data_IF_668457998370
#
_entry.id   IF_668457998370
#
_cell.length_a   1.000
_cell.length_b   1.000
_cell.length_c   1.000
_cell.angle_alpha   90.00
_cell.angle_beta   90.00
_cell.angle_gamma   90.00
#
_symmetry.space_group_name_H-M   'P 1'
#
loop_
_entity.id
_entity.type
_entity.pdbx_description
1 polymer ?
#
# COMPACT_ATOMS: atom_id res chain seq x y z
N UNK A 1 -10.80 -22.20 5.40
CA UNK A 1 -10.69 -20.61 5.81
C UNK A 1 -11.75 -20.13 6.72
N UNK A 2 -12.80 -21.06 6.41
CA UNK A 2 -14.21 -20.99 7.07
C UNK A 2 -14.68 -21.54 8.39
N UNK A 3 -13.53 -22.24 8.97
CA UNK A 3 -13.56 -22.69 10.49
C UNK A 3 -14.73 -22.00 11.41
N UNK A 4 -15.29 -22.94 12.46
CA UNK A 4 -16.28 -22.14 13.43
C UNK A 4 -15.01 -20.86 14.46
N UNK A 5 -13.72 -21.74 14.24
CA UNK A 5 -13.19 -21.34 15.48
C UNK A 5 -11.60 -20.14 14.56
N UNK A 6 -11.93 -19.18 15.69
CA UNK A 6 -11.26 -17.96 15.30
C UNK A 6 -9.72 -18.30 14.51
N UNK A 7 -8.98 -19.06 15.56
CA UNK A 7 -7.65 -19.28 15.95
C UNK A 7 -7.14 -19.93 14.73
N UNK A 8 -8.49 -21.09 14.07
CA UNK A 8 -8.07 -21.45 12.99
C UNK A 8 -8.50 -21.08 11.50
N UNK A 9 -8.46 -19.97 11.30
CA UNK A 9 -9.17 -18.92 10.65
C UNK A 9 -7.92 -18.00 10.81
N UNK A 10 -7.67 -17.67 11.87
CA UNK A 10 -6.11 -16.83 11.79
C UNK A 10 -4.96 -17.47 10.97
N UNK A 11 -4.70 -18.99 11.73
CA UNK A 11 -3.33 -19.49 11.14
C UNK A 11 -3.88 -20.30 9.96
N UNK A 12 -4.92 -19.91 9.36
CA UNK A 12 -4.98 -20.34 7.84
C UNK A 12 -4.42 -19.12 6.96
N UNK A 13 -5.10 -18.34 7.14
CA UNK A 13 -4.62 -16.72 6.37
C UNK A 13 -3.15 -16.65 6.53
N UNK A 14 -2.55 -16.91 8.06
CA UNK A 14 -1.18 -16.89 8.07
C UNK A 14 -0.48 -17.54 7.00
N UNK A 15 -0.85 -19.25 7.13
CA UNK A 15 -0.35 -20.56 5.78
C UNK A 15 -0.45 -19.43 4.59
N UNK A 16 -1.68 -19.41 4.46
CA UNK A 16 -1.97 -18.55 2.69
C UNK A 16 -0.78 -17.84 2.36
N UNK A 17 -0.47 -16.36 3.30
CA UNK A 17 0.55 -15.86 2.74
C UNK A 17 1.52 -16.10 2.64
N UNK A 18 2.31 -17.26 3.26
CA UNK A 18 3.36 -18.40 3.18
C UNK A 18 3.32 -19.02 1.77
N UNK A 19 2.23 -19.83 1.63
CA UNK A 19 2.16 -20.30 0.49
C UNK A 19 2.20 -19.37 -0.58
N UNK A 20 1.18 -18.40 -0.65
CA UNK A 20 1.68 -17.46 -1.99
C UNK A 20 2.89 -17.22 -2.57
N UNK A 21 4.17 -16.33 -0.92
CA UNK A 21 5.10 -16.30 -0.93
C UNK A 21 6.05 -17.73 -2.08
N UNK A 22 6.05 -18.68 -1.29
CA UNK A 22 7.06 -19.73 -1.80
C UNK A 22 6.48 -20.58 -3.00
N UNK A 23 5.17 -20.74 -2.73
CA UNK A 23 4.34 -21.80 -3.66
C UNK A 23 3.34 -22.13 -4.62
N UNK A 24 3.42 -20.37 -5.36
CA UNK A 24 1.91 -19.87 -5.57
C UNK A 24 1.10 -20.87 -6.44
N UNK A 25 2.13 -21.32 -7.36
CA UNK A 25 1.84 -22.38 -8.36
C UNK A 25 0.79 -23.42 -7.71
N UNK A 26 0.64 -23.77 -6.72
CA UNK A 26 0.08 -24.83 -6.13
C UNK A 26 -1.48 -24.37 -5.79
N UNK A 27 -1.58 -22.97 -5.20
CA UNK A 27 -3.03 -22.74 -5.27
C UNK A 27 -3.44 -21.53 -6.16
N UNK A 28 -2.79 -21.12 -7.35
CA UNK A 28 -3.18 -20.47 -8.01
C UNK A 28 -5.01 -20.96 -9.01
N UNK A 29 -4.62 -22.39 -9.22
CA UNK A 29 -5.72 -22.83 -9.59
C UNK A 29 -7.24 -22.83 -8.68
N UNK A 30 -6.82 -22.96 -7.09
CA UNK A 30 -8.40 -22.37 -6.53
C UNK A 30 -8.28 -20.92 -6.30
N UNK A 31 -7.35 -20.03 -6.89
CA UNK A 31 -7.76 -18.64 -6.53
C UNK A 31 -8.80 -17.83 -6.39
N UNK A 32 -9.86 -17.82 -7.01
CA UNK A 32 -10.95 -17.62 -7.25
C UNK A 32 -11.88 -18.13 -5.64
N UNK A 33 -11.85 -19.65 -5.24
CA UNK A 33 -12.63 -19.81 -4.04
C UNK A 33 -11.61 -19.25 -3.01
N UNK A 34 -10.56 -18.97 -2.78
CA UNK A 34 -9.93 -18.47 -1.89
C UNK A 34 -9.96 -17.16 -1.79
N UNK A 35 -9.93 -16.17 -2.80
CA UNK A 35 -10.51 -14.43 -2.45
C UNK A 35 -12.25 -14.81 -2.02
N UNK A 36 -12.60 -15.32 -2.64
CA UNK A 36 -14.00 -15.54 -2.07
C UNK A 36 -14.42 -15.96 -0.61
N UNK A 37 -13.68 -16.62 -0.24
CA UNK A 37 -13.23 -16.74 1.08
C UNK A 37 -12.87 -15.72 1.89
N UNK A 38 -11.68 -14.73 1.04
CA UNK A 38 -10.79 -14.02 2.32
C UNK A 38 -11.14 -12.89 2.24
N UNK A 39 -11.65 -12.08 0.99
CA UNK A 39 -12.35 -10.82 0.73
C UNK A 39 -13.02 -10.56 1.87
N UNK A 40 -14.19 -11.24 2.16
CA UNK A 40 -15.36 -11.14 3.11
C UNK A 40 -14.83 -11.17 4.73
N UNK A 41 -13.51 -11.72 5.08
CA UNK A 41 -12.76 -11.57 6.14
C UNK A 41 -11.95 -10.17 6.84
N UNK A 42 -11.82 -9.58 5.69
CA UNK A 42 -11.39 -7.89 5.86
C UNK A 42 -12.42 -7.15 6.41
N UNK A 43 -12.41 -7.40 7.60
CA UNK A 43 -14.11 -7.05 8.45
C UNK A 43 -13.91 -5.43 8.69
N UNK A 44 -14.29 -4.81 8.52
CA UNK A 44 -14.53 -3.06 9.35
C UNK A 44 -14.95 -3.29 10.82
N UNK A 45 -15.31 -4.00 11.33
CA UNK A 45 -15.80 -3.92 12.43
C UNK A 45 -14.91 -4.51 13.67
N UNK A 46 -13.53 -5.42 12.86
CA UNK A 46 -12.64 -5.89 13.30
C UNK A 46 -12.97 -7.42 14.66
N UNK A 47 -14.10 -7.64 14.28
CA UNK A 47 -14.94 -8.87 15.25
C UNK A 47 -13.79 -9.51 15.31
N UNK A 48 -13.11 -9.95 14.69
CA UNK A 48 -11.81 -11.10 14.77
C UNK A 48 -10.27 -10.49 14.13
N UNK A 49 -10.08 -9.27 15.10
CA UNK A 49 -8.84 -8.60 14.72
C UNK A 49 -7.40 -9.39 14.05
N UNK A 50 -6.79 -10.41 14.81
CA UNK A 50 -6.05 -11.49 14.03
C UNK A 50 -6.41 -11.96 13.06
N UNK A 51 -7.96 -12.48 12.63
CA UNK A 51 -7.92 -12.79 11.34
C UNK A 51 -7.95 -11.78 10.24
N UNK A 52 -9.05 -10.96 10.07
CA UNK A 52 -8.81 -9.55 9.66
C UNK A 52 -7.12 -8.98 9.10
N UNK A 53 -6.09 -9.12 9.98
CA UNK A 53 -4.63 -8.78 9.75
C UNK A 53 -3.96 -10.21 8.74
N UNK A 54 -4.09 -11.08 9.05
CA UNK A 54 -3.68 -12.22 8.19
C UNK A 54 -4.68 -12.15 7.25
N UNK A 55 -5.79 -12.14 6.99
CA UNK A 55 -6.73 -11.82 5.79
C UNK A 55 -6.37 -10.67 4.91
N UNK A 56 -5.89 -9.37 5.18
CA UNK A 56 -5.27 -8.31 4.90
C UNK A 56 -4.28 -8.71 4.06
N UNK A 57 -2.91 -8.84 5.14
CA UNK A 57 -1.62 -9.28 4.43
C UNK A 57 -1.81 -10.14 3.48
N UNK A 58 -2.42 -11.54 3.21
CA UNK A 58 -2.27 -12.80 2.82
C UNK A 58 -2.88 -12.00 1.25
N UNK A 59 -3.87 -11.07 0.91
CA UNK A 59 -4.53 -10.28 0.36
C UNK A 59 -2.86 -9.80 -0.67
N UNK A 60 -2.28 -8.93 -0.38
CA UNK A 60 -1.11 -8.39 -0.58
C UNK A 60 -0.22 -9.41 -1.08
N UNK A 61 -0.28 -10.62 -0.06
CA UNK A 61 1.01 -11.29 -0.59
C UNK A 61 0.97 -12.47 -2.53
N UNK A 62 -0.82 -12.64 -1.85
CA UNK A 62 -1.54 -12.75 -3.85
C UNK A 62 -1.07 -11.98 -4.75
N UNK A 63 -1.57 -10.64 -4.35
CA UNK A 63 -1.55 -10.03 -5.05
C UNK A 63 0.08 -9.93 -5.67
N UNK A 64 1.03 -9.73 -4.74
CA UNK A 64 2.38 -9.37 -5.52
C UNK A 64 2.46 -10.57 -6.24
N UNK A 65 2.22 -11.99 -6.22
CA UNK A 65 2.62 -13.13 -6.82
C UNK A 65 1.50 -13.44 -7.77
N UNK A 66 0.15 -13.09 -8.18
CA UNK A 66 -0.67 -13.72 -9.00
C UNK A 66 -0.60 -12.35 -10.66
N UNK A 67 -0.18 -11.21 -10.66
CA UNK A 67 -0.03 -10.30 -10.92
C UNK A 67 -1.71 -9.57 -11.36
N UNK A 68 -1.53 -9.05 -12.40
CA UNK A 68 -2.85 -7.85 -12.54
C UNK A 68 -3.99 -8.84 -13.35
N UNK A 69 -3.29 -9.66 -14.23
CA UNK A 69 -4.72 -10.61 -14.69
C UNK A 69 -5.05 -10.98 -13.96
N UNK A 70 -4.54 -11.88 -12.90
CA UNK A 70 -5.30 -12.53 -12.08
C UNK A 70 -5.70 -12.08 -11.11
N UNK A 71 -4.98 -10.98 -10.40
CA UNK A 71 -5.86 -10.48 -9.03
C UNK A 71 -6.78 -9.27 -9.72
N UNK A 72 -6.48 -8.64 -11.08
CA UNK A 72 -7.27 -7.18 -11.17
C UNK A 72 -9.00 -7.75 -10.53
N UNK A 73 -9.77 -8.67 -10.88
CA UNK A 73 -11.37 -8.69 -10.50
C UNK A 73 -11.17 -8.88 -8.99
N UNK A 74 -10.13 -8.77 -8.49
CA UNK A 74 -10.73 -8.96 -6.95
C UNK A 74 -9.99 -7.42 -6.15
N UNK A 75 -9.54 -6.59 -7.32
CA UNK A 75 -8.70 -5.69 -6.19
C UNK A 75 -9.64 -4.74 -6.14
N UNK A 76 -11.06 -3.91 -6.61
CA UNK A 76 -11.99 -3.13 -6.39
C UNK A 76 -12.62 -3.95 -5.40
N UNK A 77 -12.99 -4.87 -4.74
CA UNK A 77 -13.92 -5.55 -3.52
C UNK A 77 -12.35 -5.62 -2.64
N UNK A 78 -11.72 -5.71 -2.59
CA UNK A 78 -10.55 -5.67 -1.44
C UNK A 78 -10.15 -4.15 -1.30
N UNK A 79 -10.63 -3.04 -2.35
CA UNK A 79 -10.29 -1.49 -1.63
C UNK A 79 -11.34 -1.46 -0.93
N UNK A 80 -12.78 -1.76 -1.43
CA UNK A 80 -13.80 -1.39 -0.71
C UNK A 80 -13.44 -1.85 0.90
N UNK A 81 -12.87 -2.66 1.24
CA UNK A 81 -12.42 -3.25 2.53
C UNK A 81 -11.36 -2.71 3.42
N UNK A 82 -10.23 -2.37 1.85
CA UNK A 82 -8.74 -1.75 2.79
C UNK A 82 -8.96 -0.36 2.95
N UNK A 83 -9.48 0.54 2.20
CA UNK A 83 -9.67 2.19 2.51
C UNK A 83 -10.63 2.87 3.53
N UNK A 84 -11.33 1.96 3.97
CA UNK A 84 -12.37 2.38 5.39
C UNK A 84 -11.42 1.73 6.77
N UNK A 85 -10.53 0.67 6.21
CA UNK A 85 -10.03 0.14 7.39
C UNK A 85 -8.76 1.08 8.06
N UNK A 86 -8.22 1.82 6.76
CA UNK A 86 -6.92 2.14 6.75
C UNK A 86 -7.43 3.60 7.50
N UNK A 87 -8.69 4.28 6.89
CA UNK A 87 -8.97 5.59 7.72
C UNK A 87 -9.43 5.65 8.52
N UNK A 88 -10.33 4.69 9.12
CA UNK A 88 -10.35 4.61 10.45
C UNK A 88 -9.47 4.71 11.59
N UNK A 89 -9.86 6.02 12.77
CA UNK A 89 -8.64 6.55 13.32
C UNK A 89 -8.73 5.23 14.56
N UNK A 90 -9.81 4.32 15.04
CA UNK A 90 -9.56 3.63 15.98
C UNK A 90 -9.00 2.55 15.70
N UNK A 91 -8.25 1.70 13.87
CA UNK A 91 -8.36 0.95 13.76
C UNK A 91 -6.58 0.58 14.55
N UNK A 92 -6.78 -0.88 15.03
CA UNK A 92 -4.98 -1.40 15.60
C UNK A 92 -4.03 -1.27 14.41
N UNK A 93 -3.41 -0.51 15.13
CA UNK A 93 -2.13 0.32 14.27
C UNK A 93 -1.40 -1.24 13.42
N UNK A 94 -1.06 -2.29 13.46
CA UNK A 94 -0.35 -3.33 13.17
C UNK A 94 -1.67 -3.49 11.88
N UNK A 95 -2.92 -3.50 12.20
CA UNK A 95 -3.75 -3.42 10.94
C UNK A 95 -4.35 -2.73 9.96
N UNK A 96 -4.15 -1.77 10.80
CA UNK A 96 -3.74 0.04 9.39
C UNK A 96 -2.53 -0.48 8.74
N UNK A 97 -1.23 -0.74 9.24
CA UNK A 97 -0.30 -0.92 8.73
C UNK A 97 0.08 -1.81 7.46
N UNK A 98 -1.00 -3.19 7.88
CA UNK A 98 -1.01 -4.39 7.30
C UNK A 98 -1.88 -3.91 6.08
N UNK A 99 -3.25 -3.00 6.16
CA UNK A 99 -4.00 -2.47 4.78
C UNK A 99 -3.37 -1.79 3.80
N UNK A 100 -2.29 -0.55 4.40
CA UNK A 100 -2.05 0.25 3.82
C UNK A 100 -0.79 -0.23 3.09
N UNK A 101 0.11 -1.57 3.62
CA UNK A 101 0.98 -2.08 2.27
C UNK A 101 0.17 -3.33 1.27
N UNK A 102 -1.60 -3.32 2.13
CA UNK A 102 -1.86 -4.23 1.26
C UNK A 102 -2.27 -3.11 -0.18
N UNK A 103 -2.77 -2.10 0.19
CA UNK A 103 -3.19 -1.13 -0.62
C UNK A 103 -1.90 -0.62 -1.54
N UNK A 104 -1.14 -0.77 -1.29
CA UNK A 104 0.16 -0.17 -2.17
C UNK A 104 0.63 -1.38 -3.01
N UNK A 105 0.86 -2.71 -2.54
CA UNK A 105 0.48 -3.73 -3.34
C UNK A 105 -0.23 -4.13 -4.59
N UNK A 106 -1.27 -3.77 -4.15
CA UNK A 106 -2.32 -3.44 -5.05
C UNK A 106 -2.30 -2.79 -5.84
N UNK A 107 -1.95 -1.55 -5.68
CA UNK A 107 -1.39 -0.18 -6.43
C UNK A 107 -0.09 -0.57 -7.54
N UNK A 108 0.67 -1.47 -6.80
CA UNK A 108 1.94 -2.12 -7.61
C UNK A 108 1.53 -2.96 -8.94
N UNK A 109 0.84 -3.62 -8.58
CA UNK A 109 0.27 -4.77 -9.44
C UNK A 109 -0.94 -4.21 -10.65
N UNK A 110 -1.43 -3.08 -9.74
CA UNK A 110 -3.19 -3.26 -11.23
C UNK A 110 -3.02 -1.78 -10.63
N UNK A 111 -2.68 -0.76 -11.11
CA UNK A 111 -2.18 0.43 -10.86
C UNK A 111 -3.32 1.24 -11.53
N UNK A 112 -4.08 1.24 -12.89
CA UNK A 112 -5.08 1.22 -13.32
C UNK A 112 -6.75 1.21 -12.30
N UNK A 113 -6.72 0.32 -11.61
CA UNK A 113 -7.17 0.34 -10.75
C UNK A 113 -7.61 1.18 -9.32
N UNK A 114 -6.36 0.88 -8.81
CA UNK A 114 -6.11 1.58 -7.47
C UNK A 114 -5.88 3.25 -7.71
N UNK A 115 -5.07 3.50 -8.68
CA UNK A 115 -4.80 5.05 -9.13
C UNK A 115 -5.69 5.84 -9.11
N UNK A 116 -7.19 5.38 -9.49
CA UNK A 116 -8.51 6.79 -9.51
C UNK A 116 -8.50 6.40 -7.78
N UNK A 117 -8.61 6.09 -6.77
CA UNK A 117 -8.93 5.92 -5.50
C UNK A 117 -7.90 6.79 -4.60
N UNK A 118 -6.67 7.21 -4.97
CA UNK A 118 -5.28 7.67 -4.74
C UNK A 118 -6.01 8.60 -3.63
N UNK A 119 -7.01 10.20 -3.55
CA UNK A 119 -7.11 10.49 -2.87
C UNK A 119 -7.73 10.36 -1.78
N UNK A 120 -8.65 9.33 -1.83
CA UNK A 120 -9.26 8.89 -0.52
C UNK A 120 -8.48 7.96 0.18
N UNK A 121 -7.23 7.87 0.17
CA UNK A 121 -6.58 7.10 1.17
C UNK A 121 -5.15 7.49 1.33
N UNK A 122 -4.63 8.10 0.37
CA UNK A 122 -3.06 8.78 0.38
C UNK A 122 -2.48 9.19 1.67
N UNK A 123 -3.19 10.44 2.30
CA UNK A 123 -3.21 11.26 3.41
C UNK A 123 -3.06 10.04 4.73
N UNK A 124 -3.56 8.66 4.93
CA UNK A 124 -4.00 8.22 6.14
C UNK A 124 -2.68 7.29 5.92
N UNK A 125 -2.62 6.62 4.62
CA UNK A 125 -1.66 5.49 3.71
C UNK A 125 -0.01 6.41 4.36
N UNK A 126 0.20 7.58 4.28
CA UNK A 126 1.04 8.36 4.25
C UNK A 126 1.93 8.44 5.79
N UNK A 127 0.48 8.58 6.66
CA UNK A 127 1.12 8.80 8.10
C UNK A 127 1.05 7.67 8.64
N UNK A 128 0.62 6.20 8.12
CA UNK A 128 0.69 4.93 8.94
C UNK A 128 2.29 3.90 8.16
N UNK A 129 2.16 4.76 6.72
CA UNK A 129 3.97 3.84 6.60
C UNK A 129 5.12 5.14 6.84
N UNK A 130 5.08 5.88 7.36
CA UNK A 130 5.97 6.85 8.05
C UNK A 130 6.25 6.25 9.24
N UNK A 131 5.60 5.23 9.87
CA UNK A 131 5.70 4.88 11.27
C UNK A 131 6.40 3.76 11.33
N UNK A 132 6.23 3.01 9.57
CA UNK A 132 6.81 1.57 9.88
C UNK A 132 8.37 1.39 9.53
N UNK A 133 9.19 0.68 9.72
CA UNK A 133 10.60 0.09 9.73
C UNK A 133 10.77 -0.19 7.72
N UNK A 134 11.86 0.79 7.64
CA UNK A 134 12.59 -0.11 6.15
C UNK A 134 12.69 -1.95 5.90
N UNK A 135 11.64 -2.14 5.86
CA UNK A 135 11.70 -3.53 5.48
C UNK A 135 11.11 -3.79 4.05
N UNK A 136 11.72 -4.95 3.26
CA UNK A 136 10.73 -5.37 2.28
C UNK A 136 9.21 -5.12 1.80
N UNK A 137 8.42 -5.17 2.75
CA UNK A 137 7.05 -4.87 2.33
C UNK A 137 6.50 -3.50 2.68
N UNK A 138 7.22 -2.54 3.21
CA UNK A 138 7.37 -1.24 3.41
C UNK A 138 7.61 -0.87 1.92
N UNK A 139 8.84 -1.19 0.96
CA UNK A 139 9.51 -1.29 -0.05
C UNK A 139 8.64 -1.44 -1.16
N UNK A 140 7.95 -2.56 -1.17
CA UNK A 140 7.30 -2.85 -2.29
C UNK A 140 5.71 -2.34 -2.13
N UNK A 141 4.93 -1.63 -1.32
CA UNK A 141 4.30 -0.60 -0.85
C UNK A 141 4.20 0.51 -1.29
N UNK A 142 5.31 1.11 -0.97
CA UNK A 142 6.18 2.55 -2.06
C UNK A 142 6.27 2.84 -3.01
N UNK A 143 6.85 1.57 -3.76
CA UNK A 143 6.62 1.48 -5.51
C UNK A 143 5.26 1.29 -5.56
N UNK A 144 4.38 0.41 -4.97
CA UNK A 144 3.35 0.83 -5.74
C UNK A 144 2.69 2.13 -6.01
N UNK A 145 3.03 2.83 -4.45
CA UNK A 145 2.38 4.18 -4.46
C UNK A 145 3.09 5.05 -5.36
N UNK A 146 3.99 5.09 -5.66
CA UNK A 146 4.78 5.57 -7.07
C UNK A 146 4.57 5.64 -8.26
N UNK A 147 3.85 4.24 -8.24
CA UNK A 147 3.12 3.53 -9.58
C UNK A 147 2.01 4.26 -9.80
N UNK A 148 1.06 4.59 -8.59
CA UNK A 148 -0.16 4.86 -8.80
C UNK A 148 -0.07 6.59 -8.99
N UNK A 149 1.04 7.36 -7.84
CA UNK A 149 0.93 9.03 -8.15
C UNK A 149 1.44 8.90 -10.14
N UNK A 150 2.05 8.11 -10.96
CA UNK A 150 2.62 7.86 -12.32
C UNK A 150 1.27 8.06 -12.71
N UNK A 151 0.47 7.09 -12.71
CA UNK A 151 -0.39 6.93 -12.98
C UNK A 151 -1.79 8.07 -12.90
N UNK A 152 -1.97 8.68 -11.76
CA UNK A 152 -2.60 9.98 -11.63
C UNK A 152 -2.01 11.03 -10.56
N UNK A 153 -0.94 11.68 -10.80
CA UNK A 153 -0.69 12.63 -10.55
C UNK A 153 -1.74 13.27 -9.50
N UNK A 154 -2.49 13.71 -9.95
CA UNK A 154 -3.76 15.16 -9.54
C UNK A 154 -3.81 14.06 -8.15
N UNK A 155 -4.25 12.69 -8.18
CA UNK A 155 -4.46 11.81 -7.07
C UNK A 155 -3.91 11.95 -5.53
N UNK A 156 -2.28 12.41 -5.45
CA UNK A 156 -1.79 12.70 -4.15
C UNK A 156 -1.52 14.32 -3.95
N UNK A 157 -1.57 14.92 -5.03
CA UNK A 157 -2.48 16.56 -3.98
C UNK A 157 -2.46 16.94 -2.85
N UNK A 158 -3.46 15.95 -2.10
CA UNK A 158 -3.57 16.49 -0.70
C UNK A 158 -2.94 15.90 -0.04
N UNK A 159 -2.39 15.01 -0.80
CA UNK A 159 -0.90 14.21 0.83
C UNK A 159 0.11 14.46 0.30
N UNK A 160 0.34 15.45 -0.72
CA UNK A 160 1.78 15.48 -1.26
C UNK A 160 2.86 15.97 -0.07
N UNK A 161 2.66 16.87 0.99
CA UNK A 161 3.13 16.88 2.06
C UNK A 161 3.65 15.94 2.98
N UNK A 162 2.56 14.96 3.08
CA UNK A 162 2.85 13.21 4.11
C UNK A 162 3.79 12.81 2.90
N UNK A 163 3.73 12.50 1.45
CA UNK A 163 4.29 11.86 1.05
C UNK A 163 5.47 12.32 0.86
N UNK A 164 5.96 13.54 0.93
CA UNK A 164 7.52 14.22 0.98
C UNK A 164 8.24 13.80 2.38
N UNK A 165 7.15 13.85 3.46
CA UNK A 165 8.02 13.32 4.85
C UNK A 165 7.65 12.07 4.72
N UNK A 166 7.04 10.88 4.31
CA UNK A 166 7.24 9.60 4.10
C UNK A 166 7.97 9.25 3.13
N UNK A 167 8.52 10.05 2.45
CA UNK A 167 9.67 9.42 1.52
C UNK A 167 11.11 10.12 2.41
N UNK A 168 11.41 11.40 2.71
CA UNK A 168 12.33 11.18 3.53
C UNK A 168 12.67 10.81 4.87
N UNK A 169 11.37 10.50 5.54
CA UNK A 169 11.85 9.04 5.96
C UNK A 169 12.14 7.83 6.28
N UNK A 170 12.79 7.46 4.60
CA UNK A 170 13.80 6.35 4.50
C UNK A 170 15.08 6.33 4.81
N UNK A 171 15.61 5.74 5.60
CA UNK A 171 16.78 5.60 5.41
C UNK A 171 17.76 5.05 4.90
N UNK A 172 17.27 3.87 4.38
CA UNK A 172 18.08 2.85 3.64
C UNK A 172 17.45 2.28 2.43
N UNK A 173 16.91 3.03 1.41
CA UNK A 173 16.18 2.77 0.30
C UNK A 173 17.55 1.83 -0.44
N UNK A 174 16.51 0.80 -0.95
CA UNK A 174 17.91 0.07 -2.50
C UNK A 174 17.80 1.24 -3.67
N UNK A 175 18.52 0.70 -4.55
CA UNK A 175 19.17 1.64 -5.58
C UNK A 175 17.75 1.26 -6.61
N UNK A 176 17.24 0.51 -6.63
CA UNK A 176 15.84 0.59 -7.28
C UNK A 176 14.44 1.60 -6.70
N UNK A 177 14.55 1.44 -5.45
CA UNK A 177 13.46 1.88 -4.45
C UNK A 177 14.02 3.88 -4.59
N UNK A 178 14.72 3.63 -4.62
CA UNK A 178 15.80 5.14 -4.97
C UNK A 178 16.12 5.77 -6.04
N UNK A 179 15.69 5.22 -7.14
CA UNK A 179 15.69 5.68 -8.59
C UNK A 179 13.91 5.84 -8.67
N UNK A 180 12.97 5.07 -8.15
CA UNK A 180 11.87 5.37 -8.39
C UNK A 180 11.58 6.53 -7.39
N UNK A 181 11.94 6.66 -6.52
CA UNK A 181 11.81 7.82 -5.54
C UNK A 181 12.07 9.55 -6.66
N UNK A 182 13.51 9.49 -7.21
CA UNK A 182 13.78 10.92 -8.36
C UNK A 182 12.64 10.42 -9.38
N UNK A 183 12.87 9.52 -10.26
CA UNK A 183 11.17 9.77 -11.08
C UNK A 183 9.84 10.30 -10.69
N UNK A 184 9.60 9.87 -9.61
CA UNK A 184 8.66 10.45 -9.02
C UNK A 184 8.30 11.81 -8.90
N UNK A 185 9.74 12.26 -8.14
CA UNK A 185 9.48 13.61 -7.57
C UNK A 185 9.64 14.32 -8.70
N UNK A 186 10.65 14.09 -9.41
CA UNK A 186 11.07 15.18 -10.94
C UNK A 186 9.80 14.81 -11.96
N UNK A 187 8.94 13.92 -11.91
CA UNK A 187 7.25 13.55 -12.46
C UNK A 187 6.01 15.20 -11.69
N UNK A 188 6.73 15.05 -10.44
CA UNK A 188 5.60 15.80 -9.81
C UNK A 188 6.12 16.81 -10.07
N UNK A 189 7.26 17.51 -10.06
CA UNK A 189 7.79 19.26 -10.22
C UNK A 189 7.68 19.54 -11.11
N UNK A 190 7.79 18.49 -12.59
CA UNK A 190 7.25 18.99 -13.76
C UNK A 190 5.92 19.27 -14.00
N UNK A 191 4.96 18.18 -13.50
CA UNK A 191 3.67 18.83 -13.13
C UNK A 191 3.19 19.65 -12.34
N UNK A 192 3.50 20.21 -11.39
CA UNK A 192 3.39 21.63 -10.67
C UNK A 192 4.29 23.21 -11.10
N UNK A 193 4.88 23.20 -11.97
CA UNK A 193 5.58 24.02 -12.83
C UNK A 193 5.92 25.08 -11.44
N UNK A 194 5.34 26.09 -11.89
CA UNK A 194 6.24 27.68 -11.08
C UNK A 194 5.12 26.94 -9.78
N UNK A 195 4.24 26.62 -9.38
CA UNK A 195 4.23 26.00 -8.19
C UNK A 195 4.60 24.91 -6.92
N UNK A 196 5.92 24.36 -7.83
CA UNK A 196 6.50 23.66 -7.10
C UNK A 196 7.26 24.17 -5.90
N UNK A 197 7.75 25.74 -5.66
CA UNK A 197 8.57 25.85 -4.84
C UNK A 197 7.55 26.33 -3.44
N UNK A 198 7.02 26.93 -4.04
CA UNK A 198 5.59 26.97 -3.30
C UNK A 198 5.60 26.05 -2.39
N UNK A 199 4.62 25.05 -2.86
CA UNK A 199 4.57 23.45 -1.96
C UNK A 199 5.72 23.07 -1.33
N UNK A 200 6.68 22.60 -2.04
CA UNK A 200 8.01 22.78 -1.24
C UNK A 200 8.40 23.24 -0.09
N UNK A 201 8.10 24.47 -0.16
CA UNK A 201 8.07 25.98 0.68
C UNK A 201 7.20 25.40 2.01
N UNK A 202 6.39 24.88 2.01
CA UNK A 202 5.31 24.32 2.99
C UNK A 202 5.89 23.04 4.10
N UNK A 203 7.32 22.86 3.73
CA UNK A 203 8.05 21.51 4.58
C UNK A 203 8.50 22.25 5.18
N UNK A 204 9.08 21.81 6.61
CA UNK A 204 9.99 22.24 7.19
C UNK A 204 11.17 21.92 7.30
N UNK A 205 11.94 22.98 7.35
CA UNK A 205 13.63 22.95 6.35
C UNK A 205 14.37 21.92 6.53
N UNK A 206 14.25 21.21 7.03
CA UNK A 206 15.14 19.70 7.23
C UNK A 206 14.55 18.81 6.41
N UNK A 207 13.16 18.77 6.28
CA UNK A 207 12.48 17.64 4.97
C UNK A 207 12.70 18.55 3.90
N UNK A 208 12.62 19.45 3.73
CA UNK A 208 12.72 20.45 2.43
C UNK A 208 14.27 20.56 2.07
N UNK A 209 15.06 20.08 2.76
CA UNK A 209 16.17 20.00 2.84
C UNK A 209 16.60 18.63 2.03
N UNK A 210 16.42 17.64 2.55
CA UNK A 210 16.34 16.65 1.91
C UNK A 210 15.65 15.92 0.92
N UNK A 211 14.79 16.71 1.23
CA UNK A 211 13.82 16.32 -0.67
C UNK A 211 14.56 16.66 -1.97
N UNK A 212 15.98 18.32 -1.49
CA UNK A 212 16.39 18.74 -2.57
C UNK A 212 17.72 17.92 -3.08
N UNK A 213 18.04 17.23 -1.71
CA UNK A 213 19.41 16.69 -1.88
C UNK A 213 19.20 15.26 -2.04
N UNK A 214 18.30 14.31 -1.94
CA UNK A 214 18.19 12.89 -2.46
C UNK A 214 17.74 12.95 -3.18
N UNK A 215 16.40 14.09 -3.44
CA UNK A 215 15.54 12.98 -4.83
C UNK A 215 16.04 14.37 -6.38
N UNK A 216 16.68 15.23 -5.66
CA UNK A 216 17.05 16.02 -6.78
C UNK A 216 16.03 17.15 -7.76
N UNK A 217 15.00 17.22 -6.20
CA UNK A 217 13.41 17.76 -6.62
C UNK A 217 13.63 19.16 -6.14
#
# INVERSE_FOLDING_TARGET
>A
MVDAETDVRQSAFALLGDLAMHCFALIQPQLGEIMQQLVPQIDYNYQHLNVCNNAAWSAGELALKGGDEVIKPYVTPLLERLVPLLNNENTPLTLAENAAITIGRLGLVSPSVVAPNLEAFAQRWCVVLSSVKDNDEKSSAFQGMMTMISANPHGISKAFLLFCQAAVNWQTPDARLMEMFVQTFAGLKQMAGDEWEASIGMLDPQSRQLVKERFNA
#
